data_IF_691689016734
#
_entry.id   IF_691689016734
#
_cell.length_a   1.000
_cell.length_b   1.000
_cell.length_c   1.000
_cell.angle_alpha   90.00
_cell.angle_beta   90.00
_cell.angle_gamma   90.00
#
_symmetry.space_group_name_H-M   'P 1'
#
loop_
_entity.id
_entity.type
_entity.pdbx_description
1 polymer ?
#
# COMPACT_ATOMS: atom_id res chain seq x y z
N UNK A 1 11.79 16.09 16.78
CA UNK A 1 10.57 14.70 16.84
C UNK A 1 11.47 13.57 16.77
N UNK A 2 10.61 12.32 17.16
CA UNK A 2 11.36 10.90 17.80
C UNK A 2 10.15 10.32 16.63
N UNK A 3 10.94 9.51 15.86
CA UNK A 3 10.44 8.42 15.79
C UNK A 3 10.58 7.02 15.37
N UNK A 4 9.75 5.60 15.18
CA UNK A 4 10.41 4.68 14.93
C UNK A 4 10.29 4.10 14.00
N UNK A 5 11.56 3.58 13.70
CA UNK A 5 12.41 3.45 12.31
C UNK A 5 11.11 1.68 12.11
N UNK A 6 10.48 1.61 10.97
CA UNK A 6 9.43 0.67 10.98
C UNK A 6 10.27 -0.63 10.31
N UNK A 7 11.85 -0.27 9.52
CA UNK A 7 12.47 -1.64 9.07
C UNK A 7 13.11 -2.11 10.37
N UNK A 8 13.81 -1.26 11.21
CA UNK A 8 14.55 -2.13 12.34
C UNK A 8 14.43 -1.48 13.59
N UNK A 9 12.91 -1.04 14.22
CA UNK A 9 12.78 -0.66 15.36
C UNK A 9 13.19 0.19 15.88
N UNK A 10 14.28 0.91 15.74
CA UNK A 10 15.18 1.76 16.68
C UNK A 10 14.77 3.09 16.54
N UNK A 11 14.55 3.46 17.55
CA UNK A 11 13.83 5.05 17.83
C UNK A 11 14.93 5.94 17.35
N UNK A 12 14.81 6.92 16.30
CA UNK A 12 15.77 7.93 15.69
C UNK A 12 15.05 9.49 15.85
N UNK A 13 15.54 10.40 15.39
CA UNK A 13 15.53 12.14 15.28
C UNK A 13 14.84 12.26 13.73
N UNK A 14 14.32 12.86 13.80
CA UNK A 14 13.35 13.55 12.51
C UNK A 14 13.46 15.40 12.92
N UNK A 15 13.98 15.89 11.88
CA UNK A 15 13.84 17.32 12.04
C UNK A 15 12.69 17.75 11.65
N UNK A 16 12.19 19.34 11.83
CA UNK A 16 11.02 19.74 11.52
C UNK A 16 10.49 19.32 9.84
N UNK A 17 10.94 19.22 9.13
CA UNK A 17 10.68 19.09 7.91
C UNK A 17 10.79 17.26 8.00
N UNK A 18 11.00 16.64 8.65
CA UNK A 18 11.22 15.38 8.88
C UNK A 18 12.35 14.67 8.38
N UNK A 19 13.25 15.62 7.98
CA UNK A 19 14.76 14.87 7.54
C UNK A 19 15.75 13.88 8.36
N UNK A 20 15.67 13.24 8.10
CA UNK A 20 16.50 11.80 8.92
C UNK A 20 17.09 12.62 9.53
N UNK A 21 18.04 13.12 10.84
CA UNK A 21 19.23 13.29 11.49
C UNK A 21 20.29 12.74 12.30
N UNK A 22 19.56 11.21 12.07
CA UNK A 22 20.47 10.20 12.50
C UNK A 22 21.52 9.91 11.64
N UNK A 23 23.27 9.69 11.70
CA UNK A 23 23.99 9.62 10.99
C UNK A 23 24.20 8.08 10.69
N UNK A 24 23.38 6.75 11.55
CA UNK A 24 23.56 5.63 11.98
C UNK A 24 22.70 5.21 10.44
N UNK A 25 23.54 4.30 9.57
CA UNK A 25 22.62 3.36 8.78
C UNK A 25 21.46 2.50 9.35
N UNK A 26 20.13 2.39 8.90
CA UNK A 26 19.31 1.33 9.33
C UNK A 26 19.72 0.20 8.73
N UNK A 27 19.98 -0.75 9.24
CA UNK A 27 20.21 -2.39 9.16
C UNK A 27 18.98 -3.39 9.03
N UNK A 28 18.33 -3.83 7.93
CA UNK A 28 17.35 -4.48 7.85
C UNK A 28 17.05 -5.86 6.88
N UNK A 29 16.18 -6.36 7.40
CA UNK A 29 15.38 -7.82 6.58
C UNK A 29 14.28 -6.97 5.57
N UNK A 30 14.57 -6.99 4.16
CA UNK A 30 13.06 -6.44 3.39
C UNK A 30 11.93 -7.52 3.39
N UNK A 31 12.67 -8.84 3.24
CA UNK A 31 11.78 -9.86 3.21
C UNK A 31 11.25 -10.18 4.91
N UNK A 32 10.42 -11.21 4.82
CA UNK A 32 9.58 -11.96 6.41
C UNK A 32 9.92 -12.93 6.75
N UNK A 33 9.87 -13.65 8.31
CA UNK A 33 10.55 -14.74 7.99
C UNK A 33 9.69 -15.75 8.05
N UNK A 34 9.69 -16.68 7.12
CA UNK A 34 8.82 -17.83 6.29
C UNK A 34 9.25 -19.39 7.14
N UNK A 35 7.96 -20.02 7.81
CA UNK A 35 7.99 -21.15 8.17
C UNK A 35 8.68 -21.97 6.74
N UNK A 36 9.52 -22.86 7.62
CA UNK A 36 10.31 -23.81 6.62
C UNK A 36 10.61 -25.21 7.30
N UNK A 37 10.33 -26.33 6.75
CA UNK A 37 10.98 -27.27 7.30
C UNK A 37 12.07 -28.29 6.79
N UNK A 38 12.72 -28.51 7.75
CA UNK A 38 13.94 -29.33 7.38
C UNK A 38 13.95 -30.47 7.10
N UNK A 39 13.58 -31.15 6.31
CA UNK A 39 13.31 -32.84 5.85
C UNK A 39 11.72 -32.78 5.50
N UNK A 40 11.75 -33.77 4.85
CA UNK A 40 10.30 -34.45 4.25
C UNK A 40 9.16 -35.08 5.26
N UNK A 41 9.43 -34.95 6.33
CA UNK A 41 8.79 -35.69 7.42
C UNK A 41 8.06 -34.95 8.17
N UNK A 42 6.23 -35.41 8.56
CA UNK A 42 5.57 -34.23 9.42
C UNK A 42 6.42 -33.56 11.01
N UNK A 43 7.14 -34.66 11.07
CA UNK A 43 7.76 -34.39 12.38
C UNK A 43 9.19 -33.99 12.48
N UNK A 44 9.54 -33.33 10.91
CA UNK A 44 10.99 -32.73 10.93
C UNK A 44 10.83 -31.34 11.38
N UNK A 45 12.11 -30.69 12.09
CA UNK A 45 12.47 -29.48 12.96
C UNK A 45 11.69 -28.89 11.97
N UNK A 46 10.65 -27.52 12.35
CA UNK A 46 10.69 -26.37 12.19
C UNK A 46 11.65 -25.42 12.02
N UNK A 47 12.29 -24.51 11.06
CA UNK A 47 12.89 -22.84 11.44
C UNK A 47 11.94 -21.81 10.48
N UNK A 48 12.56 -21.02 10.82
CA UNK A 48 12.11 -19.69 10.45
C UNK A 48 13.41 -19.10 9.49
N UNK A 49 13.05 -18.70 8.21
CA UNK A 49 13.96 -18.19 7.73
C UNK A 49 13.51 -16.90 6.80
N UNK A 50 14.31 -15.81 6.78
CA UNK A 50 14.15 -14.90 5.70
C UNK A 50 13.75 -14.92 4.49
N UNK A 51 12.89 -14.30 3.99
CA UNK A 51 12.68 -14.45 2.15
C UNK A 51 13.50 -13.35 1.29
N UNK A 52 13.92 -12.49 2.58
CA UNK A 52 15.35 -11.93 1.31
C UNK A 52 16.27 -12.28 1.14
N UNK A 53 16.90 -13.26 1.93
CA UNK A 53 18.31 -13.80 1.73
C UNK A 53 18.28 -15.47 2.54
N UNK A 54 17.23 -15.87 2.91
CA UNK A 54 17.45 -17.38 3.07
C UNK A 54 18.35 -17.76 4.68
N UNK A 55 18.49 -16.63 5.17
CA UNK A 55 19.12 -16.80 6.66
C UNK A 55 18.14 -17.18 7.50
N UNK A 56 18.60 -18.20 8.90
CA UNK A 56 17.84 -18.49 9.92
C UNK A 56 17.23 -17.09 10.63
N UNK A 57 15.95 -17.07 10.80
CA UNK A 57 15.49 -15.68 12.10
C UNK A 57 15.88 -16.34 13.03
N UNK A 58 16.38 -16.14 14.13
CA UNK A 58 16.61 -16.41 15.25
C UNK A 58 16.53 -15.04 15.97
N UNK A 59 15.84 -14.80 16.97
CA UNK A 59 14.53 -14.25 18.00
C UNK A 59 16.17 -13.10 18.68
N UNK A 60 17.45 -13.54 18.69
CA UNK A 60 18.30 -12.68 18.99
C UNK A 60 19.26 -12.15 18.46
N UNK A 61 19.03 -12.55 16.97
CA UNK A 61 20.14 -11.65 16.18
C UNK A 61 19.81 -10.13 16.07
N UNK A 62 20.35 -9.55 17.29
CA UNK A 62 20.34 -7.79 16.97
C UNK A 62 21.81 -7.52 16.26
N UNK A 63 21.46 -6.87 15.15
CA UNK A 63 22.43 -5.83 14.48
C UNK A 63 23.32 -6.82 13.47
N UNK A 64 24.08 -7.36 13.76
CA UNK A 64 24.87 -7.52 12.77
C UNK A 64 24.24 -8.79 11.26
N UNK A 65 23.38 -9.19 11.81
CA UNK A 65 22.99 -10.34 10.38
C UNK A 65 22.11 -10.09 9.30
N UNK A 66 21.47 -8.51 9.28
CA UNK A 66 20.47 -8.11 8.36
C UNK A 66 21.29 -7.87 7.18
N UNK A 67 20.18 -8.23 6.49
CA UNK A 67 20.98 -8.46 4.92
C UNK A 67 20.95 -6.87 3.76
N UNK A 68 20.19 -6.31 4.26
CA UNK A 68 20.24 -4.78 3.56
C UNK A 68 20.37 -3.15 4.50
N UNK A 69 21.18 -2.42 3.84
CA UNK A 69 21.27 -1.24 4.77
C UNK A 69 20.56 -0.26 4.00
N UNK A 70 19.97 0.42 4.60
CA UNK A 70 19.50 1.84 3.70
C UNK A 70 19.06 2.84 5.19
N UNK A 71 18.19 3.90 4.54
CA UNK A 71 17.66 4.90 5.53
C UNK A 71 16.49 4.52 6.67
N UNK A 72 16.36 5.27 7.57
CA UNK A 72 15.69 5.05 8.96
C UNK A 72 14.26 5.50 8.25
N UNK A 73 13.26 5.07 8.32
CA UNK A 73 12.03 5.32 7.80
C UNK A 73 11.27 5.11 8.57
N UNK A 74 9.80 5.88 8.41
CA UNK A 74 8.88 5.68 9.89
C UNK A 74 7.56 5.84 8.70
N UNK A 75 6.25 5.88 9.80
CA UNK A 75 4.82 5.95 9.12
C UNK A 75 3.98 6.72 10.31
N UNK A 76 3.24 7.18 10.59
CA UNK A 76 2.17 7.54 11.55
C UNK A 76 1.14 6.50 11.37
N UNK A 77 1.03 6.11 12.74
CA UNK A 77 0.38 4.98 13.11
C UNK A 77 -1.15 5.52 13.15
N UNK A 78 -1.32 6.68 13.61
CA UNK A 78 -2.95 7.14 13.72
C UNK A 78 -3.00 7.80 12.69
N UNK A 79 -4.78 7.84 12.64
CA UNK A 79 -5.26 9.03 11.53
C UNK A 79 -5.00 10.25 12.15
N UNK A 80 -4.64 10.68 13.79
CA UNK A 80 -4.89 11.99 14.29
C UNK A 80 -3.24 12.71 13.51
N UNK A 81 -2.08 11.68 13.78
CA UNK A 81 -0.78 11.90 13.54
C UNK A 81 -0.74 12.24 11.83
N UNK A 82 -1.58 11.39 11.15
CA UNK A 82 -1.88 11.45 9.57
C UNK A 82 -2.04 12.91 9.79
N UNK A 83 -3.26 12.86 10.22
CA UNK A 83 -4.07 14.24 9.68
C UNK A 83 -3.54 16.00 10.08
N UNK A 84 -1.92 16.23 10.68
CA UNK A 84 -1.14 16.72 11.08
C UNK A 84 -0.30 16.94 10.33
N UNK A 85 -0.11 16.38 9.25
CA UNK A 85 0.70 16.65 8.43
C UNK A 85 0.07 16.85 7.00
N UNK A 86 -1.20 16.17 7.00
CA UNK A 86 -1.87 16.87 5.97
C UNK A 86 -3.41 16.26 6.01
N UNK A 87 -4.33 17.57 5.81
CA UNK A 87 -6.01 17.47 6.20
C UNK A 87 -6.53 16.22 5.75
N UNK A 88 -7.52 15.66 6.34
CA UNK A 88 -8.33 14.31 5.74
C UNK A 88 -9.67 15.51 4.96
N UNK A 89 -9.73 15.19 4.08
CA UNK A 89 -11.48 15.94 2.96
C UNK A 89 -11.76 14.86 3.14
N UNK A 90 -13.69 15.39 2.76
CA UNK A 90 -14.86 14.67 1.82
C UNK A 90 -14.94 14.93 0.71
N UNK A 91 -15.18 13.68 -0.19
CA UNK A 91 -15.49 14.10 -1.82
C UNK A 91 -16.21 15.55 -1.73
N UNK A 92 -17.40 15.91 -0.90
CA UNK A 92 -18.13 16.75 -1.02
C UNK A 92 -17.54 18.38 -0.43
N UNK A 93 -16.31 18.00 -0.22
CA UNK A 93 -15.40 18.98 0.10
C UNK A 93 -14.11 19.65 -1.01
N UNK A 94 -14.39 18.97 -2.16
CA UNK A 94 -13.21 18.67 -3.44
C UNK A 94 -13.72 19.63 -3.96
N UNK A 95 -13.66 20.64 -4.69
CA UNK A 95 -14.15 21.47 -6.16
C UNK A 95 -14.05 20.39 -7.06
N UNK A 96 -14.94 19.74 -8.10
CA UNK A 96 -14.92 19.21 -9.30
C UNK A 96 -15.81 19.69 -10.21
N UNK A 97 -15.04 20.11 -11.57
CA UNK A 97 -15.53 20.59 -12.11
C UNK A 97 -17.00 19.63 -12.47
N UNK A 98 -16.99 18.15 -12.20
CA UNK A 98 -18.35 17.47 -12.13
C UNK A 98 -19.24 17.61 -11.53
N UNK A 99 -19.43 18.47 -10.87
CA UNK A 99 -20.71 19.08 -10.04
C UNK A 99 -21.90 19.13 -10.91
N UNK A 100 -21.76 18.96 -12.30
CA UNK A 100 -22.63 18.84 -13.13
C UNK A 100 -23.10 17.21 -13.22
N UNK A 101 -22.55 16.74 -12.57
CA UNK A 101 -23.69 15.13 -12.02
C UNK A 101 -23.89 13.82 -13.25
N UNK A 102 -23.32 14.00 -14.56
CA UNK A 102 -23.36 13.10 -15.42
C UNK A 102 -22.23 11.90 -15.19
N UNK A 103 -21.43 11.93 -14.39
CA UNK A 103 -20.01 11.13 -14.72
C UNK A 103 -20.03 9.93 -13.27
N UNK A 104 -20.35 10.59 -12.42
CA UNK A 104 -20.11 10.00 -10.92
C UNK A 104 -20.54 8.70 -11.39
N UNK A 105 -19.38 7.65 -11.24
CA UNK A 105 -19.66 6.06 -11.16
C UNK A 105 -20.65 5.23 -9.95
N UNK A 106 -21.19 4.43 -10.04
CA UNK A 106 -21.70 3.69 -9.14
C UNK A 106 -20.93 2.89 -8.34
N UNK A 107 -20.05 2.27 -8.84
CA UNK A 107 -18.85 1.53 -8.55
C UNK A 107 -17.84 1.88 -9.16
N UNK A 108 -16.48 1.77 -8.35
CA UNK A 108 -15.56 1.97 -9.17
C UNK A 108 -14.02 0.76 -7.93
N UNK A 109 -12.99 0.71 -8.56
CA UNK A 109 -12.39 0.16 -7.63
C UNK A 109 -11.15 0.69 -7.57
N UNK A 110 -10.27 0.78 -6.44
CA UNK A 110 -8.99 2.14 -5.88
C UNK A 110 -7.82 1.16 -5.65
N UNK A 111 -6.98 1.67 -6.10
CA UNK A 111 -5.65 0.74 -5.56
C UNK A 111 -4.11 1.77 -5.12
N UNK A 112 -3.57 2.19 -4.52
CA UNK A 112 -2.21 3.18 -4.10
C UNK A 112 -1.16 2.36 -4.30
N UNK A 113 0.05 2.60 -4.64
CA UNK A 113 1.68 2.58 -4.23
C UNK A 113 1.64 3.80 -2.75
N UNK A 114 3.00 3.24 -2.27
CA UNK A 114 3.37 4.08 -1.06
C UNK A 114 4.19 3.91 -0.82
N UNK A 115 5.08 5.17 -0.85
CA UNK A 115 6.38 5.00 -0.34
C UNK A 115 7.21 5.61 0.69
N UNK A 116 8.39 5.66 1.13
CA UNK A 116 8.76 6.44 2.34
C UNK A 116 9.51 7.92 1.79
N UNK A 117 8.97 8.48 2.62
CA UNK A 117 8.85 10.51 2.40
C UNK A 117 9.65 10.87 4.36
N UNK A 118 9.99 11.89 3.94
CA UNK A 118 10.32 12.80 5.11
C UNK A 118 8.88 13.44 5.99
N UNK A 119 7.82 12.84 5.23
CA UNK A 119 6.70 13.12 5.75
C UNK A 119 5.97 11.99 5.89
N UNK A 120 6.80 10.41 6.38
CA UNK A 120 6.12 9.66 6.59
C UNK A 120 5.73 8.40 4.99
N UNK A 121 5.08 7.77 5.55
CA UNK A 121 4.76 7.27 4.26
C UNK A 121 3.50 8.04 3.34
N UNK A 122 3.75 8.17 2.39
CA UNK A 122 2.99 8.77 1.65
C UNK A 122 2.76 7.93 -0.31
N UNK A 123 1.41 8.52 -0.30
CA UNK A 123 1.16 8.06 -1.82
C UNK A 123 2.18 8.58 -2.97
N UNK A 124 2.22 7.69 -3.71
CA UNK A 124 2.90 8.22 -4.72
C UNK A 124 2.56 7.31 -6.09
N UNK A 125 1.49 6.54 -6.02
CA UNK A 125 0.57 5.92 -7.46
C UNK A 125 -0.69 6.07 -6.95
N UNK A 126 -1.80 6.38 -7.64
CA UNK A 126 -2.96 5.86 -7.73
C UNK A 126 -3.56 5.69 -9.00
N UNK A 127 -4.29 4.52 -8.79
CA UNK A 127 -4.69 3.68 -9.96
C UNK A 127 -6.69 3.79 -9.43
N UNK A 128 -7.47 4.10 -10.22
CA UNK A 128 -8.77 3.98 -10.34
C UNK A 128 -9.26 2.85 -11.74
N UNK A 129 -10.19 2.02 -11.66
CA UNK A 129 -10.54 1.62 -12.41
C UNK A 129 -12.36 1.58 -12.61
N UNK A 130 -13.11 1.44 -13.33
CA UNK A 130 -14.65 1.18 -13.05
C UNK A 130 -15.17 0.35 -13.37
N UNK A 131 -16.28 0.01 -13.39
CA UNK A 131 -17.22 -1.48 -12.92
C UNK A 131 -17.12 -2.25 -13.91
N UNK A 132 -16.15 -2.06 -15.46
CA UNK A 132 -15.72 -3.05 -16.57
C UNK A 132 -14.31 -3.15 -16.13
N UNK A 133 -13.59 -2.41 -15.20
CA UNK A 133 -12.47 -3.07 -15.23
C UNK A 133 -11.15 -2.16 -16.09
N UNK A 134 -11.98 -0.85 -16.67
CA UNK A 134 -11.21 -0.02 -17.84
C UNK A 134 -10.28 0.85 -16.79
N UNK A 135 -9.65 0.82 -16.83
CA UNK A 135 -8.19 2.32 -16.24
C UNK A 135 -8.50 3.67 -16.38
N UNK A 136 -9.13 4.34 -15.30
CA UNK A 136 -9.83 5.68 -15.53
C UNK A 136 -9.25 6.90 -15.15
N UNK A 137 -7.48 6.40 -14.58
CA UNK A 137 -6.64 6.94 -13.57
C UNK A 137 -5.20 5.87 -13.27
N UNK A 138 -4.48 6.55 -13.45
CA UNK A 138 -3.44 5.48 -13.10
C UNK A 138 -2.13 6.64 -13.42
N UNK A 139 -2.40 7.38 -12.41
CA UNK A 139 -1.03 8.43 -12.06
C UNK A 139 0.02 8.68 -11.28
N UNK A 140 1.19 8.51 -10.99
CA UNK A 140 2.11 9.10 -10.07
C UNK A 140 2.38 10.73 -9.50
N UNK A 141 2.16 10.34 -7.85
CA UNK A 141 1.93 11.36 -7.17
C UNK A 141 3.32 11.77 -6.79
N UNK A 142 3.77 13.49 -6.77
CA UNK A 142 4.53 13.82 -6.68
C UNK A 142 4.30 14.39 -4.88
N UNK A 143 5.59 14.03 -4.55
CA UNK A 143 5.97 14.69 -2.92
C UNK A 143 5.22 16.12 -2.90
N UNK A 144 4.63 16.46 -2.15
CA UNK A 144 4.78 18.14 -1.32
C UNK A 144 5.65 18.98 -1.94
N UNK A 145 5.79 19.97 -1.69
CA UNK A 145 6.73 21.04 -1.69
C UNK A 145 7.23 20.93 -0.01
N UNK A 146 9.01 20.82 0.03
CA UNK A 146 9.73 20.71 1.26
C UNK A 146 9.65 19.29 1.66
N UNK A 147 8.82 17.99 0.99
CA UNK A 147 9.30 16.90 1.41
C UNK A 147 9.80 15.99 0.35
N UNK A 148 10.53 15.33 0.65
CA UNK A 148 11.61 14.61 0.16
C UNK A 148 11.69 13.02 -0.22
N UNK A 149 11.53 12.56 -1.10
CA UNK A 149 11.49 11.27 -0.95
C UNK A 149 12.59 10.44 -0.39
N UNK A 150 12.05 9.56 0.52
CA UNK A 150 13.28 8.63 1.26
C UNK A 150 13.78 7.40 0.59
N UNK A 151 13.13 6.37 0.24
CA UNK A 151 12.29 5.29 -0.71
C UNK A 151 11.37 5.04 -1.21
N UNK A 152 11.46 4.29 -2.06
CA UNK A 152 10.58 4.39 -3.27
C UNK A 152 10.12 3.01 -2.71
N UNK A 153 10.27 2.24 -1.98
CA UNK A 153 9.70 1.04 -1.83
C UNK A 153 9.23 0.03 -3.02
N UNK A 154 10.19 0.25 -3.71
CA UNK A 154 9.90 -0.44 -5.28
C UNK A 154 9.69 -1.79 -5.27
N UNK A 155 10.22 -2.55 -4.75
CA UNK A 155 10.06 -3.90 -4.00
C UNK A 155 8.60 -4.52 -4.00
N UNK A 156 8.09 -3.24 -3.28
CA UNK A 156 6.38 -3.36 -3.58
C UNK A 156 5.82 -2.33 -4.50
N UNK A 157 5.98 -1.50 -4.45
CA UNK A 157 5.17 -0.30 -5.30
C UNK A 157 5.95 -0.47 -6.96
N UNK A 158 6.84 -0.97 -7.35
CA UNK A 158 6.68 -1.40 -8.39
C UNK A 158 7.57 -0.28 -9.30
N UNK A 159 7.74 1.14 -8.31
CA UNK A 159 8.26 2.27 -8.89
C UNK A 159 9.47 2.80 -8.91
N UNK A 160 10.13 2.52 -10.24
CA UNK A 160 11.55 2.85 -9.98
C UNK A 160 11.68 4.58 -10.18
N UNK A 161 13.10 5.30 -9.58
CA UNK A 161 13.21 6.17 -9.31
C UNK A 161 13.29 7.08 -10.41
N UNK A 162 14.11 6.62 -11.44
CA UNK A 162 14.27 7.30 -13.16
C UNK A 162 12.42 7.92 -13.81
N UNK A 163 11.67 6.73 -13.15
CA UNK A 163 9.93 7.27 -13.54
C UNK A 163 9.64 7.80 -13.03
N UNK A 164 9.37 7.68 -11.65
CA UNK A 164 8.88 8.72 -11.04
C UNK A 164 9.33 10.20 -10.78
N UNK A 165 10.83 10.26 -11.33
CA UNK A 165 11.25 11.44 -11.92
C UNK A 165 10.63 11.86 -12.67
N UNK A 166 10.50 11.28 -13.74
CA UNK A 166 9.72 11.45 -15.22
C UNK A 166 8.22 11.51 -15.25
N UNK A 167 7.54 11.17 -14.47
CA UNK A 167 6.21 10.89 -14.69
C UNK A 167 5.49 11.79 -13.62
N UNK A 168 5.73 12.23 -12.03
CA UNK A 168 5.12 12.09 -11.00
C UNK A 168 4.59 13.61 -11.52
N UNK A 169 3.63 13.92 -11.71
CA UNK A 169 3.54 15.39 -12.62
C UNK A 169 2.23 16.08 -11.22
N UNK A 170 1.16 14.98 -11.09
CA UNK A 170 0.13 15.36 -9.85
C UNK A 170 0.52 15.18 -8.57
N UNK A 171 0.15 16.46 -7.91
CA UNK A 171 0.00 15.97 -6.24
C UNK A 171 -1.10 15.86 -5.94
N UNK A 172 -1.07 15.71 -4.59
CA UNK A 172 -1.92 14.81 -3.94
C UNK A 172 -3.96 15.76 -3.83
N UNK A 173 -3.67 16.85 -4.22
CA UNK A 173 -5.03 17.94 -4.39
C UNK A 173 -5.40 17.75 -5.49
N UNK A 174 -4.58 17.83 -6.64
CA UNK A 174 -4.94 17.56 -8.35
C UNK A 174 -5.10 16.02 -8.01
N UNK A 175 -4.75 15.34 -7.96
CA UNK A 175 -4.86 14.05 -8.19
C UNK A 175 -6.50 13.35 -7.10
N UNK A 176 -7.01 13.75 -6.32
CA UNK A 176 -8.05 14.31 -5.68
C UNK A 176 -9.02 14.85 -6.62
N UNK A 177 -9.13 15.84 -7.51
CA UNK A 177 -10.12 16.38 -7.97
C UNK A 177 -10.06 15.97 -9.14
N UNK A 178 -9.30 15.34 -9.51
CA UNK A 178 -9.14 14.27 -10.66
C UNK A 178 -10.27 12.89 -10.58
N UNK A 179 -9.77 12.39 -9.53
CA UNK A 179 -10.59 11.55 -9.13
C UNK A 179 -11.97 12.03 -8.48
N UNK A 180 -12.37 12.85 -8.18
CA UNK A 180 -13.64 13.37 -7.79
C UNK A 180 -14.36 13.87 -9.03
N UNK A 181 -13.76 13.65 -10.29
CA UNK A 181 -14.98 13.46 -11.36
C UNK A 181 -15.51 12.14 -11.47
N UNK A 182 -14.86 11.11 -10.95
CA UNK A 182 -15.19 9.73 -11.06
C UNK A 182 -16.07 9.46 -9.82
N UNK A 183 -15.48 9.66 -8.68
CA UNK A 183 -15.87 9.06 -7.61
C UNK A 183 -16.81 10.42 -6.53
N UNK A 184 -18.08 9.54 -6.79
CA UNK A 184 -19.14 10.95 -5.21
C UNK A 184 -19.43 10.20 -4.14
N UNK A 185 -20.01 10.73 -2.96
CA UNK A 185 -20.37 10.30 -1.47
C UNK A 185 -20.93 8.75 -1.46
N UNK A 186 -21.73 8.52 -2.84
CA UNK A 186 -22.64 7.90 -3.03
C UNK A 186 -21.73 6.19 -3.57
N UNK A 187 -20.95 6.98 -4.34
CA UNK A 187 -19.91 5.70 -5.31
C UNK A 187 -19.73 4.45 -4.23
N UNK A 188 -19.95 3.54 -4.39
CA UNK A 188 -18.79 1.78 -3.85
C UNK A 188 -17.82 2.44 -4.24
N UNK A 189 -16.42 1.98 -3.10
CA UNK A 189 -15.63 1.97 -3.47
C UNK A 189 -15.21 0.73 -2.99
N UNK A 190 -14.28 -0.38 -4.19
CA UNK A 190 -13.76 -1.53 -4.25
C UNK A 190 -12.18 -1.48 -3.50
N UNK A 191 -11.23 -2.05 -2.76
CA UNK A 191 -10.16 -2.53 -2.40
C UNK A 191 -9.57 -3.48 -1.62
N UNK A 192 -8.80 -3.52 -1.36
CA UNK A 192 -7.69 -4.78 -0.77
C UNK A 192 -7.16 -3.74 0.44
N UNK A 193 -7.72 -3.96 1.66
CA UNK A 193 -6.76 -3.29 2.73
C UNK A 193 -7.44 -1.54 2.81
N UNK A 194 -8.15 -1.50 1.90
CA UNK A 194 -8.88 0.54 1.20
C UNK A 194 -8.72 1.41 2.26
N UNK A 195 -8.51 0.89 3.60
CA UNK A 195 -8.49 1.83 4.58
C UNK A 195 -6.92 2.48 4.27
N UNK A 196 -5.75 1.88 4.17
CA UNK A 196 -4.18 1.93 4.08
C UNK A 196 -4.49 3.34 2.76
N UNK A 197 -5.53 2.95 1.59
CA UNK A 197 -5.85 3.84 0.55
C UNK A 197 -6.07 5.55 0.86
N UNK A 198 -7.41 5.12 1.46
CA UNK A 198 -7.87 6.66 2.10
C UNK A 198 -7.24 7.16 2.96
N UNK A 199 -6.11 6.33 4.06
CA UNK A 199 -5.31 7.36 4.70
C UNK A 199 -4.71 7.65 3.60
N UNK A 200 -3.33 7.29 2.44
CA UNK A 200 -2.65 7.63 2.02
C UNK A 200 -3.09 8.74 0.99
N UNK A 201 -4.62 8.87 0.49
CA UNK A 201 -4.68 9.88 -0.33
C UNK A 201 -5.47 10.95 1.20
N UNK A 202 -5.58 10.64 2.06
CA UNK A 202 -6.25 11.76 3.16
C UNK A 202 -7.73 12.01 2.60
N UNK A 203 -8.36 11.07 2.63
CA UNK A 203 -9.91 10.96 2.14
C UNK A 203 -10.63 10.33 3.09
N UNK A 204 -11.84 10.74 3.23
CA UNK A 204 -12.80 10.18 4.41
C UNK A 204 -14.14 9.85 3.46
N UNK A 205 -14.19 8.41 3.23
CA UNK A 205 -15.02 7.66 2.59
C UNK A 205 -15.92 6.68 3.35
N UNK A 206 -17.19 6.19 3.12
CA UNK A 206 -17.52 5.51 4.00
C UNK A 206 -18.38 3.95 3.10
N UNK A 207 -18.74 4.38 2.33
CA UNK A 207 -18.85 3.67 1.58
C UNK A 207 -18.31 2.60 0.35
N UNK A 208 -17.92 1.48 1.30
CA UNK A 208 -16.84 0.89 0.94
C UNK A 208 -17.17 -0.65 0.67
N UNK A 209 -16.75 -1.50 0.07
CA UNK A 209 -16.44 -3.17 -0.08
C UNK A 209 -14.73 -3.17 -0.15
N UNK A 210 -14.31 -3.90 1.25
CA UNK A 210 -12.90 -4.19 0.90
C UNK A 210 -12.82 -5.80 1.60
N UNK A 211 -12.16 -6.24 0.07
CA UNK A 211 -11.84 -7.85 -0.12
C UNK A 211 -11.57 -8.20 1.59
N UNK A 212 -10.64 -7.53 2.25
CA UNK A 212 -9.75 -8.44 3.34
C UNK A 212 -10.96 -8.03 4.20
N UNK A 213 -12.03 -7.64 4.05
CA UNK A 213 -13.55 -8.30 5.04
C UNK A 213 -14.44 -9.02 4.31
N UNK A 214 -14.05 -9.35 3.28
CA UNK A 214 -14.92 -10.02 2.28
C UNK A 214 -14.69 -11.44 2.48
N UNK A 215 -13.12 -11.65 2.80
CA UNK A 215 -12.54 -12.85 2.97
C UNK A 215 -11.57 -13.28 4.24
N UNK A 216 -12.10 -12.80 5.35
CA UNK A 216 -11.59 -12.64 6.34
C UNK A 216 -10.16 -14.03 6.63
N UNK A 217 -9.46 -13.45 7.05
CA UNK A 217 -8.27 -14.69 7.44
C UNK A 217 -9.00 -15.45 8.96
N UNK A 218 -8.70 -16.78 8.50
CA UNK A 218 -9.42 -17.65 9.86
C UNK A 218 -8.95 -17.33 11.34
N UNK A 219 -7.98 -16.77 11.18
CA UNK A 219 -7.65 -16.43 12.84
C UNK A 219 -8.15 -14.94 13.18
N UNK A 220 -9.10 -14.52 12.17
CA UNK A 220 -9.55 -12.91 12.20
C UNK A 220 -8.54 -12.05 12.73
N UNK A 221 -8.77 -10.94 12.81
CA UNK A 221 -8.11 -9.71 12.53
C UNK A 221 -7.33 -9.69 14.09
N UNK A 222 -5.62 -8.81 14.11
CA UNK A 222 -4.94 -8.21 12.59
C UNK A 222 -4.21 -8.94 11.22
N UNK A 223 -5.14 -10.16 11.31
CA UNK A 223 -4.30 -11.20 10.43
C UNK A 223 -5.35 -10.76 8.90
N UNK A 224 -4.34 -10.86 7.53
CA UNK A 224 -5.53 -10.51 6.48
C UNK A 224 -5.17 -11.58 5.34
N UNK A 225 -5.54 -12.24 4.53
CA UNK A 225 -5.00 -12.85 3.10
C UNK A 225 -4.17 -12.07 2.69
N UNK A 226 -3.87 -12.20 1.82
CA UNK A 226 -3.14 -11.43 1.09
C UNK A 226 -3.86 -11.32 -0.93
N UNK A 227 -3.77 -10.44 -1.12
CA UNK A 227 -4.62 -10.25 -2.65
C UNK A 227 -4.10 -11.52 -3.85
N UNK A 228 -3.08 -11.78 -3.96
CA UNK A 228 -2.19 -12.87 -4.84
C UNK A 228 -3.07 -14.21 -4.12
N UNK A 229 -3.04 -14.47 -2.87
CA UNK A 229 -3.52 -15.77 -2.46
C UNK A 229 -5.13 -15.67 -2.85
N UNK A 230 -5.87 -14.94 -2.81
CA UNK A 230 -7.31 -14.64 -2.91
C UNK A 230 -7.71 -15.34 -4.53
N UNK A 231 -6.90 -14.09 -5.27
CA UNK A 231 -6.53 -14.51 -6.80
C UNK A 231 -6.44 -15.55 -7.08
N UNK A 232 -5.28 -16.28 -6.96
CA UNK A 232 -4.95 -17.80 -7.37
C UNK A 232 -5.94 -18.58 -6.97
N UNK A 233 -6.41 -18.77 -5.57
CA UNK A 233 -7.71 -19.24 -4.68
C UNK A 233 -8.62 -19.41 -5.83
N UNK A 234 -9.44 -18.17 -5.96
CA UNK A 234 -10.50 -17.65 -6.31
C UNK A 234 -11.01 -17.70 -7.59
N UNK A 235 -9.94 -16.98 -8.56
CA UNK A 235 -9.90 -16.48 -10.01
C UNK A 235 -9.38 -17.47 -10.73
N UNK A 236 -8.21 -18.05 -9.94
CA UNK A 236 -7.38 -19.35 -10.42
C UNK A 236 -6.32 -18.56 -11.76
N UNK A 237 -6.03 -16.86 -11.13
CA UNK A 237 -5.14 -16.64 -12.15
C UNK A 237 -3.64 -16.12 -11.19
N UNK A 238 -2.48 -15.31 -11.59
CA UNK A 238 -1.50 -15.21 -11.15
C UNK A 238 -1.02 -13.54 -11.20
N UNK A 239 -0.83 -13.07 -9.74
CA UNK A 239 -0.57 -11.82 -9.84
C UNK A 239 0.57 -11.03 -9.25
N UNK A 240 1.59 -9.97 -9.27
CA UNK A 240 2.52 -9.90 -8.62
C UNK A 240 3.57 -11.11 -8.56
N UNK A 241 3.78 -11.20 -9.80
CA UNK A 241 4.67 -12.44 -10.14
C UNK A 241 6.02 -11.99 -10.69
N UNK A 242 6.19 -10.56 -10.93
CA UNK A 242 7.47 -10.05 -10.81
C UNK A 242 8.57 -9.77 -10.18
N UNK A 243 8.64 -10.47 -9.19
CA UNK A 243 9.28 -10.62 -8.08
C UNK A 243 9.87 -9.59 -7.59
N UNK A 244 10.68 -9.09 -6.65
CA UNK A 244 11.18 -7.35 -5.79
C UNK A 244 11.48 -6.76 -6.77
N UNK A 245 12.26 -7.04 -8.17
CA UNK A 245 12.35 -6.07 -8.64
C UNK A 245 11.92 -5.36 -9.83
N UNK A 246 10.66 -5.77 -9.76
CA UNK A 246 9.49 -5.19 -10.70
C UNK A 246 8.26 -4.91 -9.93
N UNK A 247 8.35 -5.35 -8.42
CA UNK A 247 7.13 -4.84 -7.89
C UNK A 247 5.73 -5.20 -7.96
N UNK A 248 4.58 -4.21 -7.46
CA UNK A 248 3.11 -4.47 -8.10
C UNK A 248 3.26 -4.19 -9.52
N UNK A 249 1.71 -3.99 -9.49
CA UNK A 249 0.61 -3.51 -10.53
C UNK A 249 -0.44 -3.11 -10.27
N UNK A 250 -0.60 -1.64 -9.76
CA UNK A 250 -1.39 -1.28 -9.15
C UNK A 250 -2.76 -1.34 -10.20
N UNK A 251 -2.71 -0.96 -11.41
CA UNK A 251 -3.96 -1.35 -12.50
C UNK A 251 -4.18 -3.10 -12.11
N UNK A 252 -3.71 -4.00 -12.49
CA UNK A 252 -3.84 -5.78 -11.96
C UNK A 252 -4.25 -5.48 -10.77
N UNK A 253 -3.98 -5.04 -9.46
CA UNK A 253 -4.17 -5.19 -8.64
C UNK A 253 -6.21 -4.59 -8.36
N UNK A 254 -6.20 -3.06 -8.73
CA UNK A 254 -7.31 -2.83 -8.73
C UNK A 254 -8.35 -3.61 -9.21
N UNK A 255 -8.12 -4.55 -10.36
CA UNK A 255 -9.27 -4.65 -11.33
C UNK A 255 -9.58 -6.28 -10.95
N UNK A 256 -7.96 -7.33 -10.35
CA UNK A 256 -8.38 -8.22 -9.42
C UNK A 256 -9.28 -8.08 -8.10
N UNK A 257 -9.19 -7.26 -7.71
CA UNK A 257 -10.05 -6.45 -6.39
C UNK A 257 -11.41 -6.17 -6.80
N UNK A 258 -11.89 -5.95 -8.18
CA UNK A 258 -12.84 -5.43 -8.46
C UNK A 258 -13.83 -7.16 -8.79
N UNK A 259 -12.55 -7.95 -9.46
CA UNK A 259 -13.41 -9.34 -9.95
C UNK A 259 -13.53 -10.08 -8.81
N UNK A 260 -12.45 -9.99 -7.33
CA UNK A 260 -13.09 -10.77 -6.52
C UNK A 260 -14.12 -10.35 -5.99
N UNK A 261 -14.16 -9.20 -6.12
CA UNK A 261 -16.07 -9.12 -5.26
C UNK A 261 -17.03 -9.71 -6.41
N UNK A 262 -16.98 -9.27 -7.54
CA UNK A 262 -17.58 -10.27 -8.81
C UNK A 262 -17.99 -11.54 -8.61
N UNK A 263 -17.32 -12.08 -8.44
CA UNK A 263 -16.61 -13.54 -8.20
C UNK A 263 -17.43 -14.03 -6.85
N UNK A 264 -17.21 -13.07 -6.02
CA UNK A 264 -18.21 -13.35 -4.47
C UNK A 264 -18.99 -13.21 -4.49
N UNK A 265 -20.11 -11.90 -5.55
CA UNK A 265 -21.15 -11.74 -5.31
C UNK A 265 -21.90 -13.34 -6.18
N UNK A 266 -21.20 -13.89 -7.45
CA UNK A 266 -21.88 -14.72 -8.10
C UNK A 266 -21.81 -15.88 -7.38
N UNK A 267 -20.90 -16.34 -6.45
CA UNK A 267 -20.91 -17.42 -5.64
C UNK A 267 -21.58 -17.03 -4.23
N UNK A 268 -22.34 -16.56 -3.85
CA UNK A 268 -23.00 -15.96 -2.62
C UNK A 268 -23.83 -17.21 -2.08
N UNK A 269 -24.07 -18.00 -2.67
CA UNK A 269 -25.11 -19.04 -1.90
C UNK A 269 -24.25 -20.64 -2.59
N UNK A 270 -23.16 -20.44 -2.72
CA UNK A 270 -22.07 -21.80 -3.04
C UNK A 270 -21.62 -22.06 -1.41
#
# INVERSE_FOLDING_TARGET
>A
EKQTCVRCGVVFKVGPLGAVQSAEACHFHPGRPRRERLGETTRSRKVFRWTCCGRTADSNALGEDRCATGPHVFKEETPQAMHRRAGYVRWSDIPSAAQEASEVLPVAALDCEMSYTTAGMSVTRVTLVDETGDVLFDEMIRCPEGVSMIDLNTQFSGIQAETYEAEAVFDLDSARKTLAQYIGPHTILIGHGLENDLHALRLLHTNVVDTCQLFPHPRGLPFRLALRDLVSQHLGKLIQTGGASVGHSSAEDAQMTLELVRWKWMNRYT
#
